data_IF_171154984423
#
_entry.id   IF_171154984423
#
_cell.length_a   1.000
_cell.length_b   1.000
_cell.length_c   1.000
_cell.angle_alpha   90.00
_cell.angle_beta   90.00
_cell.angle_gamma   90.00
#
_symmetry.space_group_name_H-M   'P 1'
#
loop_
_entity.id
_entity.type
_entity.pdbx_description
1 polymer ?
#
# COMPACT_ATOMS: atom_id res chain seq x y z
N UNK A 1 26.00 -26.89 -6.11
CA UNK A 1 24.99 -25.48 -5.82
C UNK A 1 24.01 -26.00 -4.56
N UNK A 2 23.60 -25.46 -3.72
CA UNK A 2 22.57 -25.98 -2.74
C UNK A 2 21.92 -24.68 -2.62
N UNK A 3 20.66 -24.30 -2.84
CA UNK A 3 20.14 -23.20 -2.22
C UNK A 3 19.76 -23.34 -1.10
N UNK A 4 20.09 -22.09 0.23
CA UNK A 4 19.92 -22.02 1.18
C UNK A 4 18.72 -22.13 1.64
N UNK A 5 17.77 -22.51 1.50
CA UNK A 5 16.11 -22.57 2.09
C UNK A 5 16.59 -21.74 3.10
N UNK A 6 15.49 -20.73 2.90
CA UNK A 6 15.36 -19.30 3.92
C UNK A 6 14.54 -20.01 5.43
N UNK A 7 14.91 -19.84 6.45
CA UNK A 7 13.69 -20.63 7.24
C UNK A 7 12.50 -19.67 7.37
N UNK A 8 11.07 -19.84 6.69
CA UNK A 8 10.13 -19.36 6.84
C UNK A 8 9.86 -19.49 8.21
N UNK A 9 10.07 -18.08 8.80
CA UNK A 9 9.30 -17.96 10.06
C UNK A 9 7.85 -18.11 9.86
N UNK A 10 7.45 -19.26 10.61
CA UNK A 10 6.03 -19.69 10.49
C UNK A 10 5.43 -18.23 11.24
N UNK A 11 4.27 -17.65 10.27
CA UNK A 11 3.73 -16.76 10.58
C UNK A 11 2.82 -16.82 11.97
N UNK A 12 3.31 -16.67 13.16
CA UNK A 12 2.96 -17.07 14.68
C UNK A 12 1.41 -16.34 14.66
N UNK A 13 0.65 -16.98 14.35
CA UNK A 13 -0.88 -17.14 14.22
C UNK A 13 -1.53 -15.96 14.50
N UNK A 14 -1.63 -14.75 13.52
CA UNK A 14 -1.99 -13.52 13.58
C UNK A 14 -3.31 -13.42 14.32
N UNK A 15 -3.39 -13.38 15.33
CA UNK A 15 -5.16 -13.19 15.99
C UNK A 15 -5.57 -12.24 16.52
N UNK A 16 -6.21 -11.66 16.32
CA UNK A 16 -7.05 -10.58 17.09
C UNK A 16 -7.68 -10.86 18.43
N UNK A 17 -8.25 -9.93 18.77
CA UNK A 17 -8.29 -10.18 20.28
C UNK A 17 -9.59 -10.51 20.18
N UNK A 18 -10.68 -11.17 19.06
CA UNK A 18 -12.19 -12.27 19.31
C UNK A 18 -11.86 -13.05 18.69
N UNK A 19 -10.30 -13.79 18.48
CA UNK A 19 -10.04 -14.81 17.23
C UNK A 19 -10.55 -16.26 18.08
N UNK A 20 -11.11 -16.25 19.14
CA UNK A 20 -11.87 -17.66 19.18
C UNK A 20 -13.29 -17.10 20.30
N UNK A 21 -14.02 -15.94 20.41
CA UNK A 21 -14.99 -15.68 20.27
C UNK A 21 -15.71 -16.40 19.62
N UNK A 22 -17.64 -16.16 20.00
CA UNK A 22 -18.86 -16.76 19.64
C UNK A 22 -18.90 -16.05 18.40
N UNK A 23 -20.00 -16.31 17.60
CA UNK A 23 -20.90 -15.64 16.37
C UNK A 23 -21.53 -14.75 17.01
N UNK A 24 -22.53 -15.12 18.21
CA UNK A 24 -23.20 -14.21 18.63
C UNK A 24 -22.45 -12.93 19.78
N UNK A 25 -21.26 -12.96 20.06
CA UNK A 25 -20.45 -12.41 21.22
C UNK A 25 -19.73 -11.27 19.68
N UNK A 26 -19.55 -12.28 19.09
CA UNK A 26 -19.09 -11.10 17.35
C UNK A 26 -20.33 -10.52 16.84
N UNK A 27 -21.15 -10.45 16.65
CA UNK A 27 -21.92 -9.53 15.98
C UNK A 27 -22.87 -8.51 17.57
N UNK A 28 -22.71 -8.84 18.58
CA UNK A 28 -22.94 -7.88 19.51
C UNK A 28 -22.08 -7.04 19.85
N UNK A 29 -20.63 -7.03 19.12
CA UNK A 29 -19.31 -6.12 18.78
C UNK A 29 -19.79 -5.27 18.15
N UNK A 30 -20.57 -5.43 16.84
CA UNK A 30 -20.52 -5.35 15.62
C UNK A 30 -21.22 -3.03 15.87
N UNK A 31 -22.47 -3.39 16.84
CA UNK A 31 -23.60 -2.12 17.28
C UNK A 31 -22.41 -1.18 18.08
N UNK A 32 -20.86 -1.73 18.67
CA UNK A 32 -20.03 -0.71 19.28
C UNK A 32 -19.25 -0.05 18.58
N UNK A 33 -19.41 -0.21 17.28
CA UNK A 33 -18.69 0.91 15.81
C UNK A 33 -18.87 1.98 16.41
N UNK A 34 -18.10 3.18 16.40
CA UNK A 34 -18.01 4.64 16.11
C UNK A 34 -19.00 4.95 14.56
N UNK A 35 -18.96 3.90 13.60
CA UNK A 35 -19.12 4.32 12.71
C UNK A 35 -20.67 3.19 12.07
N UNK A 36 -21.66 2.90 13.33
CA UNK A 36 -22.84 1.88 13.40
C UNK A 36 -23.67 2.98 13.27
N UNK A 37 -24.31 2.41 12.26
CA UNK A 37 -25.53 3.32 11.51
C UNK A 37 -27.00 3.57 12.82
N UNK A 38 -26.90 4.86 12.79
CA UNK A 38 -28.08 5.99 13.59
C UNK A 38 -29.58 4.80 13.61
N UNK A 39 -29.77 4.22 14.85
CA UNK A 39 -31.33 3.71 14.90
C UNK A 39 -32.45 4.40 15.03
N UNK A 40 -32.22 5.36 15.36
CA UNK A 40 -33.63 6.54 15.20
C UNK A 40 -34.54 6.43 14.23
N UNK A 41 -33.56 6.23 12.85
CA UNK A 41 -34.07 6.28 11.55
C UNK A 41 -34.57 4.98 10.80
N UNK A 42 -35.22 5.09 10.01
CA UNK A 42 -35.71 3.37 9.17
C UNK A 42 -34.98 3.20 8.44
N UNK A 43 -34.14 3.62 7.91
CA UNK A 43 -33.10 3.75 7.17
C UNK A 43 -31.47 2.88 7.80
N UNK A 44 -31.18 3.75 9.28
CA UNK A 44 -30.27 3.12 10.00
C UNK A 44 -30.45 1.66 10.39
N UNK A 45 -31.87 1.53 11.24
CA UNK A 45 -32.30 0.65 11.42
C UNK A 45 -32.44 -0.72 10.75
N UNK A 46 -32.49 -0.72 8.87
CA UNK A 46 -32.48 -0.97 7.82
C UNK A 46 -30.67 -1.48 7.80
N UNK A 47 -30.06 -0.77 7.50
CA UNK A 47 -28.75 -0.81 7.38
C UNK A 47 -28.19 -1.51 8.30
N UNK A 48 -28.14 -1.22 10.07
CA UNK A 48 -27.62 -2.06 10.84
C UNK A 48 -27.99 -3.59 10.73
N UNK A 49 -29.26 -3.93 10.50
CA UNK A 49 -29.68 -5.41 10.18
C UNK A 49 -29.05 -5.99 9.26
N UNK A 50 -28.67 -5.09 8.15
CA UNK A 50 -28.32 -5.59 6.85
C UNK A 50 -26.65 -5.73 7.44
N UNK A 51 -25.86 -5.37 8.11
CA UNK A 51 -24.53 -5.39 8.32
C UNK A 51 -24.38 -6.77 9.22
N UNK A 52 -25.04 -6.85 10.42
CA UNK A 52 -25.01 -7.90 11.03
C UNK A 52 -25.70 -9.39 10.30
N UNK A 53 -26.53 -9.40 9.18
CA UNK A 53 -26.65 -9.92 8.58
C UNK A 53 -25.60 -10.31 7.40
N UNK A 54 -25.25 -9.51 6.97
CA UNK A 54 -23.75 -10.20 6.51
C UNK A 54 -22.63 -10.39 7.06
N UNK A 55 -22.49 -9.72 8.35
CA UNK A 55 -21.23 -10.52 9.06
C UNK A 55 -21.74 -11.83 9.07
N UNK A 56 -22.60 -12.28 9.90
CA UNK A 56 -23.57 -13.58 10.30
C UNK A 56 -23.30 -14.37 9.31
N UNK A 57 -23.47 -13.61 7.85
CA UNK A 57 -23.03 -14.91 6.48
C UNK A 57 -21.87 -15.32 6.42
N UNK A 58 -20.75 -14.25 6.49
CA UNK A 58 -19.46 -14.90 6.87
C UNK A 58 -18.84 -15.54 7.78
N UNK A 59 -19.11 -15.74 8.95
CA UNK A 59 -19.28 -16.30 10.38
C UNK A 59 -19.71 -17.48 10.03
N UNK A 60 -20.64 -17.69 9.45
CA UNK A 60 -21.33 -19.02 9.43
C UNK A 60 -20.12 -19.65 8.10
N UNK A 61 -20.11 -19.62 7.09
CA UNK A 61 -19.28 -19.50 6.06
C UNK A 61 -17.50 -20.44 6.70
N UNK A 62 -17.16 -19.02 7.72
CA UNK A 62 -15.72 -19.41 8.30
C UNK A 62 -16.18 -20.78 8.82
N UNK A 63 -17.21 -20.87 9.75
CA UNK A 63 -17.45 -22.16 10.50
C UNK A 63 -17.18 -23.27 9.84
N UNK A 64 -18.11 -23.53 8.40
CA UNK A 64 -17.48 -25.14 7.65
C UNK A 64 -15.96 -24.93 7.19
N UNK A 65 -15.32 -24.16 7.50
CA UNK A 65 -13.65 -24.77 7.52
C UNK A 65 -13.42 -25.07 9.16
N UNK A 66 -12.37 -25.84 8.31
CA UNK A 66 -11.11 -26.20 9.93
C UNK A 66 -10.42 -25.14 10.27
N UNK A 67 -10.13 -25.17 11.85
CA UNK A 67 -9.58 -24.31 12.18
C UNK A 67 -9.91 -23.88 13.97
N UNK A 68 -9.84 -24.33 15.05
CA UNK A 68 -9.86 -23.20 16.44
C UNK A 68 -10.45 -21.81 16.24
N UNK A 69 -9.31 -21.07 15.78
CA UNK A 69 -9.59 -19.35 15.54
C UNK A 69 -10.35 -18.95 14.37
N UNK A 70 -11.37 -18.05 14.39
CA UNK A 70 -11.18 -17.23 13.16
C UNK A 70 -10.20 -17.19 11.87
N UNK A 71 -9.04 -16.75 12.83
CA UNK A 71 -8.07 -16.88 11.41
C UNK A 71 -7.55 -18.17 10.60
N UNK A 72 -7.69 -19.30 11.82
CA UNK A 72 -7.02 -20.43 11.15
C UNK A 72 -8.10 -20.87 9.70
N UNK A 73 -9.48 -20.91 10.39
CA UNK A 73 -10.68 -20.71 9.30
C UNK A 73 -10.46 -20.20 8.56
N UNK A 74 -10.30 -18.49 8.17
CA UNK A 74 -10.04 -18.03 7.14
C UNK A 74 -8.84 -18.36 6.74
N UNK A 75 -7.15 -18.49 6.80
CA UNK A 75 -6.67 -19.47 6.14
C UNK A 75 -7.02 -20.65 5.38
N UNK A 76 -7.91 -21.24 5.81
CA UNK A 76 -8.22 -22.29 5.81
C UNK A 76 -9.34 -22.47 4.66
N UNK A 77 -10.16 -21.17 4.63
CA UNK A 77 -11.05 -21.23 3.62
C UNK A 77 -10.03 -20.08 2.02
N UNK A 78 -9.11 -20.02 2.20
CA UNK A 78 -8.31 -19.57 1.47
C UNK A 78 -8.78 -18.07 1.02
N UNK A 79 -9.39 -17.14 2.17
CA UNK A 79 -10.00 -15.63 1.93
C UNK A 79 -9.05 -14.70 1.69
N UNK A 80 -7.87 -15.11 1.52
CA UNK A 80 -6.78 -14.09 1.15
C UNK A 80 -6.48 -14.02 -0.52
N UNK A 81 -6.80 -15.51 -0.79
CA UNK A 81 -6.60 -15.39 -2.13
C UNK A 81 -7.28 -14.92 -3.27
N UNK A 82 -8.53 -13.79 -3.13
CA UNK A 82 -9.53 -13.88 -3.99
C UNK A 82 -10.60 -12.74 -2.85
N UNK A 83 -11.21 -12.08 -3.74
CA UNK A 83 -12.38 -11.17 -3.36
C UNK A 83 -13.87 -11.96 -3.29
N UNK A 84 -13.57 -12.99 -4.52
CA UNK A 84 -14.69 -13.83 -5.15
C UNK A 84 -15.61 -14.33 -4.30
N UNK A 85 -14.70 -14.70 -3.19
CA UNK A 85 -15.86 -15.75 -1.80
C UNK A 85 -17.08 -14.94 -1.39
N UNK A 86 -16.53 -13.61 -1.53
CA UNK A 86 -17.70 -12.27 -1.44
C UNK A 86 -19.10 -12.88 -2.11
N UNK A 87 -19.23 -13.24 -3.43
CA UNK A 87 -19.67 -13.39 -4.26
C UNK A 87 -20.90 -14.98 -4.03
N UNK A 88 -19.59 -15.46 -3.49
CA UNK A 88 -20.58 -16.78 -2.92
C UNK A 88 -21.21 -16.92 -1.63
N UNK A 89 -20.67 -16.45 -0.80
CA UNK A 89 -21.40 -15.96 0.25
C UNK A 89 -22.53 -14.96 -0.02
N UNK A 90 -22.82 -14.12 -0.33
CA UNK A 90 -23.69 -13.42 -0.92
C UNK A 90 -24.77 -13.95 -1.80
N UNK A 91 -24.90 -15.18 -2.76
CA UNK A 91 -25.76 -15.68 -3.52
C UNK A 91 -26.85 -16.34 -2.84
N UNK A 92 -26.76 -16.23 -1.28
CA UNK A 92 -28.36 -17.37 -0.52
C UNK A 92 -29.57 -16.91 -0.19
N UNK A 93 -29.90 -15.35 -0.69
CA UNK A 93 -31.14 -14.72 -0.59
C UNK A 93 -32.15 -13.72 -1.93
N UNK A 94 -32.39 -14.41 -2.65
CA UNK A 94 -33.49 -13.78 -2.78
C UNK A 94 -33.62 -11.97 -3.40
N UNK A 95 -32.69 -11.88 -3.48
CA UNK A 95 -32.30 -10.18 -4.28
C UNK A 95 -31.33 -10.02 -5.07
N UNK A 96 -31.24 -8.79 -5.90
CA UNK A 96 -29.79 -8.81 -6.86
C UNK A 96 -28.76 -8.59 -6.52
N UNK A 97 -27.81 -9.46 -7.05
CA UNK A 97 -26.45 -9.54 -6.77
C UNK A 97 -25.65 -8.58 -6.47
N UNK A 98 -26.09 -6.95 -6.60
CA UNK A 98 -25.50 -6.52 -6.52
C UNK A 98 -25.82 -6.04 -4.93
N UNK A 99 -26.90 -5.89 -4.65
CA UNK A 99 -27.44 -5.92 -3.03
C UNK A 99 -26.71 -6.45 -2.20
N UNK A 100 -26.86 -8.10 -2.71
CA UNK A 100 -26.35 -8.94 -1.72
C UNK A 100 -24.60 -8.97 -1.56
N UNK A 101 -23.84 -8.41 -2.64
CA UNK A 101 -22.57 -8.34 -2.08
C UNK A 101 -22.43 -7.47 -1.61
N UNK A 102 -23.30 -5.69 -1.39
CA UNK A 102 -23.06 -4.92 -0.81
C UNK A 102 -23.10 -5.04 0.72
N UNK A 103 -24.32 -6.09 1.07
CA UNK A 103 -24.50 -6.36 2.54
C UNK A 103 -23.31 -7.15 3.28
N UNK A 104 -22.82 -8.10 2.26
CA UNK A 104 -21.61 -8.98 2.85
C UNK A 104 -20.54 -8.41 2.98
N UNK A 105 -20.19 -7.45 1.91
CA UNK A 105 -18.52 -6.23 1.81
C UNK A 105 -19.53 -5.17 3.30
N UNK A 106 -20.22 -5.25 3.54
CA UNK A 106 -20.93 -3.97 4.97
C UNK A 106 -20.54 -4.55 6.15
N UNK A 107 -20.66 -6.10 6.10
CA UNK A 107 -20.79 -7.21 6.86
C UNK A 107 -19.15 -7.63 7.46
N UNK A 108 -18.67 -7.54 6.28
CA UNK A 108 -16.57 -7.53 6.43
C UNK A 108 -16.47 -6.55 6.80
N UNK A 109 -16.61 -5.41 6.47
CA UNK A 109 -16.29 -4.38 6.73
C UNK A 109 -15.87 -3.94 8.47
N UNK A 110 -17.50 -4.64 9.15
CA UNK A 110 -17.39 -4.50 10.48
C UNK A 110 -16.72 -5.38 10.86
N UNK A 111 -16.30 -6.62 10.67
CA UNK A 111 -15.22 -7.68 11.18
C UNK A 111 -14.05 -7.31 10.94
N UNK A 112 -13.66 -6.11 10.06
CA UNK A 112 -12.04 -5.90 9.82
C UNK A 112 -12.09 -5.04 10.96
N UNK A 113 -13.07 -4.20 11.21
CA UNK A 113 -13.02 -3.25 12.18
C UNK A 113 -13.17 -3.36 13.33
N UNK A 114 -13.73 -4.48 13.74
CA UNK A 114 -13.38 -5.14 15.32
C UNK A 114 -12.07 -5.67 15.02
N UNK A 115 -11.83 -6.13 14.23
CA UNK A 115 -9.91 -7.15 14.14
C UNK A 115 -10.52 -8.40 14.37
N UNK A 116 -12.03 -8.63 14.09
CA UNK A 116 -11.53 -10.45 14.23
C UNK A 116 -11.11 -10.80 12.59
N UNK A 117 -11.43 -9.98 11.82
CA UNK A 117 -10.08 -10.67 10.74
C UNK A 117 -9.34 -10.07 10.33
N UNK A 118 -8.12 -10.91 10.17
CA UNK A 118 -7.13 -9.98 10.15
C UNK A 118 -6.38 -10.23 8.90
N UNK A 119 -6.94 -9.27 7.41
CA UNK A 119 -6.59 -9.65 6.02
C UNK A 119 -5.32 -9.34 6.00
N UNK A 120 -4.78 -10.51 4.67
CA UNK A 120 -3.25 -10.46 4.13
C UNK A 120 -3.50 -9.16 3.13
N UNK A 121 -1.74 -8.43 3.23
CA UNK A 121 -1.77 -7.65 2.47
C UNK A 121 -2.30 -7.48 0.96
N UNK A 122 -2.19 -8.60 0.30
CA UNK A 122 -2.72 -9.25 -0.57
C UNK A 122 -4.24 -8.91 -1.18
N UNK A 123 -4.87 -8.87 0.36
CA UNK A 123 -6.68 -9.08 -0.02
C UNK A 123 -6.78 -7.45 0.38
N UNK A 124 -5.85 -6.93 0.84
CA UNK A 124 -5.98 -5.44 1.40
C UNK A 124 -5.80 -4.89 -0.12
N UNK A 125 -5.08 -4.97 -0.94
CA UNK A 125 -4.63 -4.40 -2.24
C UNK A 125 -5.79 -4.56 -3.16
N UNK A 126 -7.10 -5.61 -3.49
CA UNK A 126 -7.42 -5.78 -3.52
C UNK A 126 -8.79 -5.51 -3.48
N UNK A 127 -9.12 -5.25 -2.21
CA UNK A 127 -10.03 -5.33 -1.59
C UNK A 127 -10.66 -2.97 -1.61
N UNK A 128 -11.83 -3.17 -2.74
CA UNK A 128 -12.05 -2.06 -3.08
C UNK A 128 -13.58 -1.72 -2.35
N UNK A 129 -13.41 -1.27 -1.09
CA UNK A 129 -14.55 -0.60 0.09
C UNK A 129 -14.25 0.51 0.49
N UNK A 130 -15.56 1.22 -0.40
CA UNK A 130 -15.68 2.74 -0.01
C UNK A 130 -15.55 2.71 1.37
N UNK A 131 -14.56 4.28 1.82
CA UNK A 131 -14.72 4.45 3.30
C UNK A 131 -14.00 3.37 4.76
N UNK A 132 -13.68 2.23 3.94
CA UNK A 132 -13.05 1.59 5.11
C UNK A 132 -11.98 2.49 5.82
N UNK A 133 -11.30 2.34 5.03
CA UNK A 133 -9.68 3.66 5.67
C UNK A 133 -10.07 4.52 6.67
N UNK A 134 -11.62 5.37 6.21
CA UNK A 134 -11.99 6.41 7.06
C UNK A 134 -12.62 5.40 8.06
N UNK A 135 -13.02 5.55 7.84
CA UNK A 135 -13.81 4.34 9.40
C UNK A 135 -12.60 4.04 10.21
N UNK A 136 -11.78 3.12 9.66
CA UNK A 136 -10.37 2.39 10.14
C UNK A 136 -9.71 3.66 11.22
N UNK A 137 -9.59 5.05 10.81
CA UNK A 137 -9.10 6.34 11.60
C UNK A 137 -9.77 5.96 12.95
N UNK A 138 -10.94 6.02 12.80
CA UNK A 138 -12.45 6.86 13.79
C UNK A 138 -12.70 5.50 15.08
N UNK A 139 -12.33 4.44 14.15
CA UNK A 139 -12.34 3.43 15.12
C UNK A 139 -11.23 2.59 15.92
N UNK A 140 -9.82 3.03 15.63
CA UNK A 140 -8.69 2.61 15.95
C UNK A 140 -8.13 3.21 16.97
N UNK A 141 -7.46 4.46 16.28
CA UNK A 141 -6.87 5.46 17.57
C UNK A 141 -7.30 6.80 16.64
N UNK A 142 -8.53 7.62 16.67
CA UNK A 142 -8.69 8.69 16.16
C UNK A 142 -7.41 9.98 16.80
N UNK A 143 -7.12 9.91 17.98
CA UNK A 143 -6.31 11.18 18.64
C UNK A 143 -5.17 11.11 17.91
N UNK A 144 -4.94 9.20 17.56
CA UNK A 144 -3.80 9.35 16.58
C UNK A 144 -2.88 9.80 16.05
N UNK A 145 -4.70 9.16 14.60
CA UNK A 145 -4.53 9.85 13.51
C UNK A 145 -4.69 11.24 13.04
N UNK A 146 -5.13 11.85 14.24
CA UNK A 146 -5.44 13.35 13.78
C UNK A 146 -3.69 14.09 14.13
N UNK A 147 -2.90 13.66 15.10
CA UNK A 147 -1.69 13.84 15.51
C UNK A 147 -0.82 13.91 14.05
N UNK A 148 -0.96 12.30 13.34
CA UNK A 148 -0.37 11.80 12.21
C UNK A 148 -1.07 13.12 11.23
N UNK A 149 -2.34 13.22 10.78
CA UNK A 149 -2.76 14.37 9.73
C UNK A 149 -2.15 15.89 10.11
N UNK A 150 -1.57 16.33 11.42
CA UNK A 150 -1.11 17.46 11.71
C UNK A 150 0.87 17.50 11.40
N UNK A 151 1.34 16.50 11.90
CA UNK A 151 2.61 15.51 11.42
C UNK A 151 2.65 16.17 9.72
N UNK A 152 1.48 15.81 9.20
CA UNK A 152 1.75 15.61 7.55
C UNK A 152 1.57 17.29 7.56
N UNK A 153 0.62 17.67 7.63
CA UNK A 153 0.70 19.38 7.42
C UNK A 153 1.99 20.02 7.66
N UNK A 154 2.59 19.89 8.87
CA UNK A 154 3.70 20.62 8.97
C UNK A 154 5.01 20.05 8.23
N UNK A 155 4.90 19.05 7.64
CA UNK A 155 6.01 18.41 6.54
C UNK A 155 5.16 19.19 5.15
N UNK A 156 4.19 20.16 5.02
CA UNK A 156 3.30 20.58 3.99
C UNK A 156 3.19 19.45 2.91
N UNK A 157 2.76 17.98 3.30
CA UNK A 157 2.64 17.47 2.57
C UNK A 157 1.04 17.48 1.94
N UNK A 158 1.14 17.26 0.45
CA UNK A 158 -0.93 17.44 0.11
C UNK A 158 -1.43 16.29 0.55
N UNK A 159 -2.54 16.81 0.49
CA UNK A 159 -3.88 16.02 1.10
C UNK A 159 -4.00 14.25 0.47
N UNK A 160 -3.51 14.47 -0.72
CA UNK A 160 -3.53 13.17 -1.43
C UNK A 160 -2.39 11.91 -0.91
N UNK A 161 -0.93 12.52 -0.90
CA UNK A 161 -0.38 12.01 -0.11
C UNK A 161 -0.54 12.12 1.26
N UNK A 162 -0.80 12.42 2.38
CA UNK A 162 -0.91 12.44 3.71
C UNK A 162 -2.19 11.27 3.66
N UNK A 163 -3.31 11.23 3.01
CA UNK A 163 -4.46 10.08 3.03
C UNK A 163 -3.80 8.95 2.42
N UNK A 164 -2.81 9.07 1.50
CA UNK A 164 -2.30 7.54 1.09
C UNK A 164 -0.89 6.82 2.35
N UNK A 165 -0.59 7.44 3.11
CA UNK A 165 0.34 7.32 3.97
C UNK A 165 -0.57 7.03 5.45
N UNK A 166 -1.34 7.74 5.59
CA UNK A 166 -2.57 7.20 6.44
C UNK A 166 -2.91 5.91 6.51
N UNK A 167 -3.62 5.55 4.92
CA UNK A 167 -4.44 4.20 4.13
C UNK A 167 -3.06 3.22 4.58
N UNK A 168 -1.87 3.60 4.65
CA UNK A 168 -0.31 3.04 4.47
C UNK A 168 -0.58 2.10 6.24
N UNK A 169 -0.72 2.92 6.90
CA UNK A 169 -0.62 3.04 8.29
C UNK A 169 -2.02 1.89 9.01
N UNK A 170 -3.38 2.07 8.29
CA UNK A 170 -4.61 1.18 8.15
C UNK A 170 -3.87 -0.40 7.97
N UNK A 171 -3.61 -0.08 6.56
CA UNK A 171 -3.30 -1.69 6.36
C UNK A 171 -2.44 -2.67 7.39
N UNK A 172 -1.19 -2.03 7.95
CA UNK A 172 -0.50 -2.20 8.81
C UNK A 172 -1.44 -2.99 9.88
N UNK A 173 -1.64 -1.91 10.56
CA UNK A 173 -2.36 -2.25 11.72
C UNK A 173 -4.20 -3.07 11.66
N UNK A 174 -4.25 -3.81 10.18
CA UNK A 174 -4.92 -4.57 9.85
C UNK A 174 -4.66 -5.80 9.56
N UNK A 175 -3.13 -6.11 9.18
CA UNK A 175 -2.35 -6.77 9.31
C UNK A 175 -1.76 -7.59 9.77
N UNK A 176 -1.48 -6.75 11.04
CA UNK A 176 -0.88 -6.96 12.49
C UNK A 176 -2.15 -7.44 13.71
N UNK A 177 -2.65 -6.63 13.87
CA UNK A 177 -4.32 -6.85 14.85
C UNK A 177 -3.82 -6.07 15.80
N UNK A 178 -2.40 -4.95 15.87
CA UNK A 178 -1.84 -4.35 16.70
C UNK A 178 -2.55 -3.00 16.81
N UNK A 179 -2.36 -2.54 18.32
CA UNK A 179 -2.75 -0.81 18.15
C UNK A 179 -1.79 0.13 16.75
N UNK A 180 -2.67 0.94 16.36
CA UNK A 180 -1.95 2.16 15.67
C UNK A 180 -0.37 2.77 16.65
N UNK A 181 -0.76 2.88 18.20
CA UNK A 181 0.36 2.99 18.54
C UNK A 181 1.67 2.24 18.81
N UNK A 182 0.99 0.42 18.75
CA UNK A 182 2.45 -0.12 18.91
C UNK A 182 2.58 -0.69 17.67
N UNK A 183 2.64 -0.29 16.41
CA UNK A 183 3.19 -0.26 14.93
C UNK A 183 4.90 0.03 15.57
N UNK A 184 5.35 -1.50 15.08
CA UNK A 184 7.24 -1.48 15.41
C UNK A 184 7.54 -0.79 13.54
N UNK A 185 8.84 -0.76 13.76
CA UNK A 185 9.70 -0.74 12.43
C UNK A 185 9.46 -1.83 11.74
N UNK A 186 9.73 -2.98 12.53
CA UNK A 186 10.16 -4.75 11.95
C UNK A 186 8.65 -4.65 11.04
N UNK A 187 7.29 -4.24 11.30
CA UNK A 187 6.19 -4.14 11.15
C UNK A 187 6.22 -3.39 9.38
N UNK A 188 6.54 -2.25 9.73
CA UNK A 188 7.02 -1.40 8.49
C UNK A 188 7.87 -1.80 7.06
N UNK A 189 9.18 -2.32 7.81
CA UNK A 189 10.15 -3.44 7.29
C UNK A 189 9.44 -4.52 6.37
N UNK A 190 8.77 -5.37 7.50
CA UNK A 190 7.80 -6.16 6.51
C UNK A 190 6.71 -5.92 5.76
N UNK A 191 6.55 -4.79 5.80
CA UNK A 191 5.51 -5.10 4.61
C UNK A 191 6.41 -4.22 3.27
N UNK A 192 7.01 -3.40 3.71
CA UNK A 192 8.38 -3.12 2.35
C UNK A 192 8.72 -4.39 1.75
N UNK A 193 9.20 -5.54 2.03
CA UNK A 193 10.03 -6.69 1.69
C UNK A 193 8.82 -7.60 1.23
N UNK A 194 7.45 -7.46 1.83
CA UNK A 194 6.24 -7.78 0.74
C UNK A 194 6.37 -7.45 -0.09
N UNK A 195 6.12 -5.83 -0.04
CA UNK A 195 5.45 -5.36 -1.42
C UNK A 195 6.50 -5.83 -2.69
N UNK A 196 8.20 -5.52 -1.86
CA UNK A 196 9.23 -5.78 -3.03
C UNK A 196 8.89 -7.32 -3.73
N UNK A 197 8.62 -8.20 -2.63
CA UNK A 197 8.47 -9.63 -3.30
C UNK A 197 7.56 -9.49 -4.37
N UNK A 198 6.10 -9.08 -4.54
CA UNK A 198 4.84 -9.30 -4.94
C UNK A 198 4.93 -7.99 -6.05
N UNK A 199 5.29 -6.88 -6.66
CA UNK A 199 5.01 -5.76 -7.09
C UNK A 199 6.54 -5.38 -7.40
N UNK A 200 7.66 -5.89 -7.05
CA UNK A 200 9.02 -5.11 -7.46
C UNK A 200 9.38 -3.84 -6.91
N UNK A 201 8.42 -3.36 -6.44
CA UNK A 201 8.73 -1.70 -5.32
C UNK A 201 7.93 -1.60 -4.14
N UNK A 202 8.38 -0.80 -3.06
CA UNK A 202 7.88 -0.19 -2.21
C UNK A 202 6.95 0.51 -2.11
N UNK A 203 5.51 -0.59 -1.30
CA UNK A 203 3.93 0.01 -0.37
C UNK A 203 3.94 1.40 -1.22
N UNK A 204 3.03 2.27 -1.91
CA UNK A 204 2.59 3.74 -1.69
C UNK A 204 2.24 3.93 -0.66
N UNK A 205 3.12 4.84 -0.04
CA UNK A 205 2.64 5.87 1.06
C UNK A 205 3.84 5.27 2.00
N UNK A 206 4.56 4.29 2.04
CA UNK A 206 5.22 3.41 3.29
C UNK A 206 6.34 4.91 3.85
N UNK A 207 6.66 4.93 3.06
CA UNK A 207 8.41 6.57 3.55
C UNK A 207 7.69 7.54 4.49
N UNK A 208 6.53 7.89 3.89
CA UNK A 208 5.49 9.18 4.55
C UNK A 208 5.14 8.51 5.92
N UNK A 209 4.51 7.21 6.05
CA UNK A 209 3.96 6.64 7.06
C UNK A 209 5.08 6.55 8.02
N UNK A 210 6.49 5.67 7.94
CA UNK A 210 7.34 5.79 8.46
C UNK A 210 7.80 7.12 9.29
N UNK A 211 8.25 8.41 8.18
CA UNK A 211 8.69 9.31 8.99
C UNK A 211 7.59 10.30 9.45
N UNK A 212 6.14 9.92 9.07
CA UNK A 212 5.04 10.74 10.33
C UNK A 212 4.86 9.73 11.46
N UNK A 213 4.91 8.66 11.32
CA UNK A 213 5.32 7.76 13.20
C UNK A 213 6.03 7.73 13.58
N UNK A 214 7.45 8.54 13.30
CA UNK A 214 8.90 8.89 13.95
C UNK A 214 8.32 10.19 14.52
N UNK A 215 7.81 11.21 14.01
CA UNK A 215 7.58 12.54 14.69
C UNK A 215 6.16 12.47 15.37
N UNK A 216 5.41 11.64 15.27
CA UNK A 216 4.02 11.63 16.69
C UNK A 216 4.63 10.39 17.89
N UNK A 217 5.94 10.48 17.83
CA UNK A 217 6.68 9.56 18.78
C UNK A 217 6.85 8.14 18.78
N UNK A 218 5.59 7.37 18.36
CA UNK A 218 5.34 6.00 17.59
C UNK A 218 6.75 5.67 17.91
N UNK A 219 7.53 5.73 16.71
CA UNK A 219 8.96 4.74 16.14
C UNK A 219 9.70 5.35 16.59
N UNK A 220 10.05 5.16 18.03
CA UNK A 220 11.67 5.27 18.41
C UNK A 220 13.09 5.18 17.77
N UNK A 221 12.90 4.92 16.25
CA UNK A 221 13.91 4.96 15.35
C UNK A 221 14.24 6.42 15.21
N UNK A 222 15.51 6.79 14.95
CA UNK A 222 16.54 8.34 14.73
C UNK A 222 16.49 8.14 13.29
N UNK A 223 16.39 7.52 12.48
CA UNK A 223 16.29 7.28 11.12
C UNK A 223 15.46 7.17 10.17
N UNK A 224 15.22 7.58 8.67
CA UNK A 224 14.51 7.29 7.48
C UNK A 224 14.26 6.20 7.02
N UNK A 225 12.92 5.44 6.67
CA UNK A 225 13.15 4.01 5.89
C UNK A 225 13.95 4.32 4.92
N UNK A 226 14.71 4.95 4.11
CA UNK A 226 15.69 4.92 3.35
C UNK A 226 17.19 4.68 4.06
N UNK A 227 17.25 5.49 5.06
CA UNK A 227 18.50 5.18 5.94
C UNK A 227 18.46 3.91 6.45
N UNK A 228 17.02 3.35 6.90
CA UNK A 228 17.05 1.99 7.82
C UNK A 228 17.54 0.90 6.93
N UNK A 229 16.63 1.06 5.70
CA UNK A 229 17.08 -0.51 4.53
C UNK A 229 18.11 0.24 3.37
N UNK A 230 19.10 1.05 3.50
CA UNK A 230 20.34 1.53 3.31
C UNK A 230 21.30 0.70 3.67
N UNK A 231 21.61 -0.27 2.93
CA UNK A 231 22.85 -1.79 3.33
C UNK A 231 24.08 -0.96 3.62
N UNK A 232 24.68 -0.39 4.41
CA UNK A 232 26.02 0.29 4.87
C UNK A 232 26.87 0.12 3.94
N UNK A 233 27.50 1.53 3.98
CA UNK A 233 28.64 1.94 2.84
C UNK A 233 29.03 1.18 1.46
N UNK A 234 28.77 1.28 0.88
CA UNK A 234 29.40 -0.61 -0.14
C UNK A 234 31.13 0.12 -0.68
N UNK A 235 30.97 -0.63 -0.01
CA UNK A 235 32.59 -0.67 -0.72
C UNK A 235 33.02 -0.71 -1.95
N UNK A 236 34.56 -0.05 -2.17
CA UNK A 236 34.90 0.35 -3.78
C UNK A 236 34.68 -0.86 -4.17
N UNK A 237 34.94 -1.91 -4.05
CA UNK A 237 35.16 -3.38 -4.63
C UNK A 237 33.32 -3.85 -4.97
N UNK A 238 32.51 -3.84 -4.08
CA UNK A 238 30.95 -3.92 -3.78
C UNK A 238 30.64 -2.85 -4.94
N UNK A 239 31.07 -2.01 -4.94
CA UNK A 239 30.29 -1.25 -6.18
C UNK A 239 30.56 -1.07 -7.43
N UNK A 240 32.00 -1.79 -7.91
CA UNK A 240 32.58 -2.33 -8.67
C UNK A 240 31.63 -3.62 -9.33
N UNK A 241 31.81 -4.08 -8.71
CA UNK A 241 30.91 -5.81 -8.91
C UNK A 241 29.72 -5.22 -8.82
N UNK A 242 28.76 -4.41 -8.15
CA UNK A 242 26.99 -4.47 -8.48
C UNK A 242 27.25 -3.79 -9.65
N UNK A 243 28.06 -2.91 -10.35
CA UNK A 243 27.33 -1.98 -11.67
C UNK A 243 28.55 -2.52 -13.09
N UNK A 244 28.82 -3.52 -12.64
CA UNK A 244 30.29 -4.18 -13.64
C UNK A 244 30.74 -3.28 -14.17
N UNK A 245 31.77 -3.02 -13.52
CA UNK A 245 32.44 -1.34 -13.78
C UNK A 245 33.69 -2.05 -14.22
N UNK A 246 33.91 -2.85 -15.65
CA UNK A 246 35.08 -3.54 -16.20
C UNK A 246 35.87 -2.27 -16.42
N UNK A 247 37.00 -2.26 -15.65
CA UNK A 247 38.54 -1.02 -16.15
C UNK A 247 38.44 -1.80 -17.49
N UNK A 248 38.05 -1.06 -18.92
CA UNK A 248 38.78 -1.59 -19.86
C UNK A 248 39.86 -0.48 -19.93
N UNK A 249 40.42 -0.74 -20.97
CA UNK A 249 42.32 -0.14 -21.47
C UNK A 249 42.04 1.10 -21.34
N UNK A 250 41.19 2.19 -21.72
CA UNK A 250 40.59 3.75 -21.20
C UNK A 250 40.51 4.33 -20.60
N UNK A 251 40.12 3.48 -19.22
CA UNK A 251 40.09 4.31 -17.77
C UNK A 251 41.45 4.07 -17.15
N UNK A 252 42.47 2.92 -18.02
CA UNK A 252 43.71 3.03 -17.19
C UNK A 252 44.45 3.55 -17.70
N UNK A 253 44.62 4.20 -19.21
CA UNK A 253 45.37 5.20 -19.74
C UNK A 253 44.74 6.71 -18.84
N UNK A 254 43.86 7.08 -18.91
CA UNK A 254 43.46 8.05 -18.35
C UNK A 254 43.62 8.53 -16.95
N UNK A 255 43.94 7.10 -15.89
CA UNK A 255 44.14 7.22 -14.59
C UNK A 255 45.87 7.60 -14.35
N UNK A 256 46.74 6.93 -15.46
CA UNK A 256 48.19 7.39 -15.90
C UNK A 256 48.21 8.69 -16.13
N UNK A 257 47.61 9.17 -16.82
CA UNK A 257 47.10 10.74 -17.22
C UNK A 257 47.59 11.77 -16.27
N UNK A 258 46.05 11.13 -15.18
CA UNK A 258 46.09 11.83 -14.67
C UNK A 258 47.42 11.76 -12.93
N UNK A 259 47.76 10.86 -13.09
CA UNK A 259 49.13 10.44 -12.25
C UNK A 259 50.24 11.39 -12.38
N UNK A 260 50.49 11.58 -13.84
CA UNK A 260 51.37 12.62 -14.38
C UNK A 260 50.97 13.80 -14.65
N UNK A 261 49.93 14.33 -14.10
CA UNK A 261 49.65 15.64 -14.72
C UNK A 261 50.09 16.33 -13.25
N UNK A 262 51.07 17.06 -13.12
CA UNK A 262 51.49 18.21 -12.39
C UNK A 262 50.25 19.11 -11.86
N UNK A 263 49.86 19.48 -10.54
CA UNK A 263 49.15 20.14 -10.30
C UNK A 263 49.71 21.93 -11.13
N UNK A 264 48.64 22.27 -11.96
CA UNK A 264 49.08 23.60 -12.30
C UNK A 264 49.02 24.72 -11.34
N UNK A 265 50.54 25.39 -11.23
CA UNK A 265 50.56 26.89 -10.03
C UNK A 265 48.91 28.15 -10.71
N UNK A 266 48.78 28.16 -9.45
CA UNK A 266 47.81 29.53 -9.55
C UNK A 266 48.12 30.57 -9.48
N UNK A 267 48.48 30.48 -11.29
CA UNK A 267 48.22 32.28 -12.04
C UNK A 267 48.27 31.58 -13.23
N UNK A 268 47.21 31.94 -13.73
CA UNK A 268 46.41 32.96 -14.64
C UNK A 268 44.93 33.52 -15.29
N UNK A 269 45.11 34.21 -15.91
CA UNK A 269 43.54 34.83 -16.33
C UNK A 269 42.98 34.40 -17.54
N UNK A 270 41.89 34.56 -17.51
CA UNK A 270 40.94 34.16 -18.31
C UNK A 270 40.89 34.23 -19.81
N UNK A 271 40.81 33.39 -20.70
CA UNK A 271 40.48 33.29 -22.14
C UNK A 271 39.22 32.25 -22.12
N UNK A 272 38.50 32.94 -23.28
CA UNK A 272 37.06 31.65 -23.57
C UNK A 272 37.36 31.21 -25.09
N UNK A 273 36.32 30.13 -25.18
CA UNK A 273 35.96 29.58 -26.43
C UNK A 273 37.29 28.73 -27.17
N UNK A 274 37.00 28.08 -28.02
CA UNK A 274 35.61 27.90 -29.02
C UNK A 274 35.04 26.56 -29.28
N UNK A 275 34.04 25.81 -29.46
CA UNK A 275 33.17 24.78 -29.22
C UNK A 275 33.61 24.13 -30.99
N UNK A 276 34.13 23.66 -31.30
CA UNK A 276 34.37 22.46 -32.83
C UNK A 276 35.10 21.66 -32.81
N UNK A 277 34.80 20.35 -32.83
CA UNK A 277 35.54 18.93 -33.19
C UNK A 277 34.29 17.96 -33.23
N UNK A 278 34.26 16.94 -34.31
CA UNK A 278 33.05 15.66 -34.13
C UNK A 278 32.17 15.68 -34.76
N UNK A 279 31.97 15.88 -36.25
CA UNK A 279 31.21 15.18 -37.14
C UNK A 279 32.31 15.27 -37.94
N UNK A 280 32.00 14.32 -38.86
CA UNK A 280 30.58 13.49 -39.67
C UNK A 280 31.18 11.72 -40.07
N UNK A 281 30.36 10.83 -40.30
CA UNK A 281 30.00 10.78 -41.29
C UNK A 281 29.03 9.37 -42.37
N UNK A 282 27.78 8.96 -42.50
CA UNK A 282 27.40 8.52 -43.19
C UNK A 282 26.28 7.14 -42.75
N UNK A 283 25.13 7.33 -42.87
CA UNK A 283 23.84 7.64 -44.16
C UNK A 283 23.57 5.97 -44.15
N UNK A 284 22.09 5.44 -44.67
CA UNK A 284 20.86 5.63 -44.71
C UNK A 284 20.09 5.45 -44.40
N UNK A 285 18.50 5.69 -44.59
CA UNK A 285 18.05 6.87 -45.42
C UNK A 285 16.19 6.64 -44.39
N UNK A 286 15.95 7.54 -44.60
CA UNK A 286 14.53 8.14 -44.37
C UNK A 286 13.11 7.32 -43.83
N UNK A 287 12.29 8.08 -42.63
CA UNK A 287 11.10 8.67 -43.30
C UNK A 287 10.79 9.78 -42.65
N UNK A 288 9.87 10.26 -43.30
CA UNK A 288 9.49 12.04 -42.68
C UNK A 288 7.58 11.40 -42.07
N UNK A 289 7.47 12.53 -40.69
CA UNK A 289 6.43 13.28 -40.05
C UNK A 289 6.66 14.15 -40.59
N UNK A 290 4.89 14.56 -41.45
CA UNK A 290 4.31 15.41 -41.20
C UNK A 290 3.78 15.97 -40.10
N UNK A 291 3.75 17.57 -39.86
CA UNK A 291 3.30 18.16 -39.02
C UNK A 291 1.21 18.01 -39.17
N UNK A 292 0.83 18.09 -37.59
CA UNK A 292 -0.63 18.41 -37.75
C UNK A 292 -0.82 19.84 -37.63
N UNK A 293 -1.43 20.99 -37.82
CA UNK A 293 -2.95 21.88 -37.33
C UNK A 293 -3.81 22.02 -38.67
N UNK A 294 -5.19 22.65 -38.31
CA UNK A 294 -6.18 22.94 -37.17
C UNK A 294 -7.00 22.50 -37.21
N UNK A 295 -7.97 22.59 -36.06
CA UNK A 295 -9.31 22.44 -35.77
C UNK A 295 -10.27 22.90 -36.95
N UNK A 296 -11.20 21.63 -36.76
CA UNK A 296 -12.61 21.71 -36.99
C UNK A 296 -13.36 20.79 -36.51
N UNK A 297 -14.07 20.80 -35.83
CA UNK A 297 -15.80 19.82 -35.76
C UNK A 297 -16.43 20.04 -34.76
N UNK A 298 -17.76 20.81 -34.26
CA UNK A 298 -18.63 20.65 -33.34
C UNK A 298 -19.24 19.85 -33.99
N UNK A 299 -19.54 18.58 -32.80
CA UNK A 299 -20.52 17.55 -32.89
C UNK A 299 -21.92 17.84 -31.90
N UNK A 300 -22.99 18.13 -32.02
CA UNK A 300 -23.95 17.90 -31.30
C UNK A 300 -24.64 16.99 -31.54
N UNK A 301 -24.98 17.09 -30.24
CA UNK A 301 -26.10 15.48 -29.91
C UNK A 301 -27.32 16.11 -29.26
N UNK A 302 -28.52 15.52 -29.47
CA UNK A 302 -29.86 15.78 -29.50
C UNK A 302 -30.60 15.84 -28.09
N UNK A 303 -31.00 16.70 -27.79
CA UNK A 303 -32.00 16.39 -26.74
C UNK A 303 -32.86 14.75 -26.78
N UNK A 304 -33.32 14.49 -25.97
CA UNK A 304 -34.76 13.17 -26.20
C UNK A 304 -35.70 13.94 -24.99
N UNK A 305 -37.05 14.27 -25.16
CA UNK A 305 -37.62 14.92 -24.21
C UNK A 305 -38.51 14.16 -24.22
N UNK A 306 -39.32 14.20 -23.02
CA UNK A 306 -40.46 13.23 -22.96
C UNK A 306 -41.91 13.61 -24.22
N UNK A 307 -42.90 12.67 -24.08
CA UNK A 307 -43.78 12.59 -24.52
C UNK A 307 -44.38 11.37 -24.00
N UNK A 308 -45.99 11.13 -23.36
CA UNK A 308 -46.72 10.01 -23.07
C UNK A 308 -46.12 8.62 -22.88
#
# INVERSE_FOLDING_TARGET
>A
MAAASVPTVPSAARAGPFDRADVATILALLPQLATWPELSTRRGRSKAMERLRGAGQILGWLLTHRGEGWQERRVAAEADASSEWIGFVAAGYGQTEAIRRALVTDGLAGLLLKRVLLPGHGFLQNYRTSGLYRFAKQEFDAELFERVGEAGRDRGMIASQLSTAENCLVKMVFQTGRDPAELTAEDLLAYHEWGRRTADAAPLGLHAAWDLLRDVGVLSHGQSLHRTLARGQLSPAAMVDRYDIQCGPSARSSCATWKNAAPPSTTARFQAAPASCWVPSGLTSKSTIPASPPSTCRRTSPRHGNSE
#
